data_IF_639760804668
#
_entry.id   IF_639760804668
#
_cell.length_a   1.000
_cell.length_b   1.000
_cell.length_c   1.000
_cell.angle_alpha   90.00
_cell.angle_beta   90.00
_cell.angle_gamma   90.00
#
_symmetry.space_group_name_H-M   'P 1'
#
loop_
_entity.id
_entity.type
_entity.pdbx_description
1 polymer ?
#
# COMPACT_ATOMS: atom_id res chain seq x y z
N UNK A 1 10.10 4.53 6.29
CA UNK A 1 8.97 5.02 6.03
C UNK A 1 8.94 5.54 4.75
N UNK A 2 8.06 5.18 3.72
CA UNK A 2 8.18 5.81 2.80
C UNK A 2 7.50 7.41 2.36
N UNK A 3 8.92 8.10 3.19
CA UNK A 3 9.19 9.74 2.65
C UNK A 3 9.89 10.04 1.89
N UNK A 4 9.18 9.97 0.32
CA UNK A 4 10.12 10.66 -0.98
C UNK A 4 8.64 11.37 -1.13
N UNK A 5 8.88 12.90 -1.43
CA UNK A 5 8.21 13.68 -2.24
C UNK A 5 8.02 12.94 -4.06
N UNK A 6 8.48 12.51 -4.19
CA UNK A 6 8.32 11.96 -5.59
C UNK A 6 7.37 10.70 -5.15
N UNK A 7 7.44 9.74 -4.34
CA UNK A 7 6.48 8.51 -4.40
C UNK A 7 5.18 9.15 -4.18
N UNK A 8 4.97 10.12 -2.96
CA UNK A 8 3.32 11.00 -3.03
C UNK A 8 2.91 11.44 -3.98
N UNK A 9 3.45 11.61 -4.65
CA UNK A 9 3.00 12.01 -6.27
C UNK A 9 2.42 11.29 -7.21
N UNK A 10 3.17 9.96 -7.41
CA UNK A 10 2.44 8.79 -7.81
C UNK A 10 1.06 7.75 -6.80
N UNK A 11 0.77 8.39 -5.94
CA UNK A 11 -0.33 7.82 -5.43
C UNK A 11 -1.28 8.69 -5.62
N UNK A 12 -2.79 7.68 -6.17
CA UNK A 12 -4.15 8.19 -6.67
C UNK A 12 -4.87 9.56 -5.90
N UNK A 13 -5.57 9.69 -6.33
CA UNK A 13 -6.58 10.98 -5.44
C UNK A 13 -7.33 9.91 -4.04
N UNK A 14 -7.13 10.39 -3.44
CA UNK A 14 -7.51 9.21 -2.09
C UNK A 14 -6.16 9.00 -1.28
N UNK A 15 -5.28 9.17 -1.71
CA UNK A 15 -3.73 8.69 -1.00
C UNK A 15 -3.30 6.95 -1.33
N UNK A 16 -2.78 7.08 0.08
CA UNK A 16 -2.91 5.52 0.53
C UNK A 16 -3.42 4.46 1.84
N UNK A 17 -3.34 3.77 1.76
CA UNK A 17 -3.42 2.99 2.83
C UNK A 17 -2.82 1.85 3.22
N UNK A 18 -2.42 2.38 4.51
CA UNK A 18 -1.19 1.48 5.20
C UNK A 18 -1.85 0.90 6.42
N UNK A 19 -1.82 -0.66 5.97
CA UNK A 19 -2.34 -1.79 6.68
C UNK A 19 -0.79 -1.87 7.66
N UNK A 20 -0.92 -1.67 8.74
CA UNK A 20 0.53 -1.79 9.66
C UNK A 20 0.23 -3.16 10.03
N UNK A 21 -0.86 -3.97 9.80
CA UNK A 21 -0.79 -5.53 10.18
C UNK A 21 -1.57 -5.96 9.18
N UNK A 22 -1.17 -7.23 8.83
CA UNK A 22 -2.22 -8.01 7.60
C UNK A 22 -3.03 -8.85 8.18
N UNK A 23 -3.19 -8.41 10.06
CA UNK A 23 -4.49 -9.55 10.66
C UNK A 23 -5.72 -7.92 10.29
N UNK A 24 -5.47 -6.85 10.15
CA UNK A 24 -6.55 -5.95 9.79
C UNK A 24 -7.01 -6.20 8.22
N UNK A 25 -6.81 -7.29 7.44
CA UNK A 25 -7.36 -7.65 6.26
C UNK A 25 -8.19 -8.96 6.50
N UNK A 26 -9.06 -9.65 6.03
CA UNK A 26 -9.24 -10.98 5.58
C UNK A 26 -8.98 -11.10 4.13
N UNK A 27 -8.30 -11.97 3.68
CA UNK A 27 -8.01 -12.25 2.42
C UNK A 27 -8.89 -13.85 1.95
N UNK A 28 -9.41 -13.66 0.59
CA UNK A 28 -10.48 -15.14 -0.01
C UNK A 28 -9.30 -15.73 0.26
N UNK A 29 -9.30 -17.28 0.09
CA UNK A 29 -8.32 -18.31 0.09
C UNK A 29 -7.88 -18.26 -1.63
N UNK A 30 -6.99 -18.05 -2.32
CA UNK A 30 -6.55 -17.88 -3.87
C UNK A 30 -6.37 -16.32 -4.10
N UNK A 31 -6.73 -15.76 -5.21
CA UNK A 31 -6.15 -14.53 -5.77
C UNK A 31 -6.72 -13.28 -5.13
N UNK A 32 -5.74 -12.72 -4.45
CA UNK A 32 -5.67 -11.08 -3.76
C UNK A 32 -6.57 -10.24 -4.56
N UNK A 33 -7.71 -10.85 -4.96
CA UNK A 33 -8.31 -9.71 -5.82
C UNK A 33 -9.69 -8.80 -5.32
N UNK A 34 -10.11 -9.17 -4.44
CA UNK A 34 -10.94 -9.10 -2.66
C UNK A 34 -10.76 -9.09 -1.40
N UNK A 35 -11.44 -8.25 -0.79
CA UNK A 35 -11.08 -8.64 0.96
C UNK A 35 -11.73 -7.90 1.83
N UNK A 36 -12.05 -8.07 3.02
CA UNK A 36 -12.25 -7.31 4.21
C UNK A 36 -11.46 -6.63 4.86
N UNK A 37 -11.41 -5.67 5.07
CA UNK A 37 -10.97 -4.74 6.20
C UNK A 37 -11.75 -4.15 7.20
N UNK A 38 -11.05 -4.73 8.58
CA UNK A 38 -12.11 -5.05 9.65
C UNK A 38 -11.08 -3.79 10.15
N UNK A 39 -12.40 -2.93 10.78
CA UNK A 39 -11.75 -1.61 12.23
C UNK A 39 -13.04 -1.62 12.69
N UNK A 40 -12.75 -1.26 14.12
CA UNK A 40 -13.37 -0.62 15.23
C UNK A 40 -14.34 0.85 14.74
N UNK A 41 -15.58 0.20 14.85
CA UNK A 41 -16.99 1.08 14.60
C UNK A 41 -16.51 2.74 15.54
N UNK A 42 -16.24 2.22 16.97
CA UNK A 42 -15.72 3.16 18.20
C UNK A 42 -14.29 3.43 18.21
N UNK A 43 -13.54 4.59 19.09
CA UNK A 43 -12.49 4.13 19.28
C UNK A 43 -12.86 5.23 20.67
N UNK A 44 -11.88 4.60 21.55
CA UNK A 44 -11.85 4.87 23.39
C UNK A 44 -10.24 6.24 23.33
N UNK A 45 -10.87 7.49 23.58
CA UNK A 45 -9.68 8.02 23.58
C UNK A 45 -9.37 9.37 24.50
N UNK A 46 -8.68 8.97 25.72
CA UNK A 46 -8.26 8.90 26.53
C UNK A 46 -8.13 10.15 27.01
N UNK A 47 -7.65 11.10 25.86
CA UNK A 47 -7.29 12.88 25.62
C UNK A 47 -8.65 13.55 26.32
N UNK A 48 -10.01 12.96 25.45
CA UNK A 48 -11.33 13.90 25.55
C UNK A 48 -11.21 14.51 26.92
N UNK A 49 -12.61 15.25 27.44
CA UNK A 49 -12.75 15.54 28.79
C UNK A 49 -11.70 15.66 29.41
N UNK A 50 -10.74 16.60 28.99
CA UNK A 50 -9.47 16.53 30.39
C UNK A 50 -9.03 15.37 31.03
N UNK A 51 -8.50 14.34 30.15
CA UNK A 51 -8.60 13.07 30.61
C UNK A 51 -8.58 11.80 30.74
N UNK A 52 -10.33 12.46 31.51
CA UNK A 52 -10.64 11.47 31.63
C UNK A 52 -11.34 10.00 30.61
N UNK A 53 -11.28 10.59 29.35
CA UNK A 53 -11.24 9.73 28.33
C UNK A 53 -13.05 9.71 27.66
N UNK A 54 -13.36 9.66 26.28
CA UNK A 54 -14.25 9.21 25.96
C UNK A 54 -14.68 8.48 25.09
N UNK A 55 -15.64 8.16 24.15
CA UNK A 55 -16.01 7.24 22.86
C UNK A 55 -15.99 8.41 21.91
N UNK A 56 -15.66 7.87 20.99
CA UNK A 56 -15.86 8.93 19.86
C UNK A 56 -16.25 7.39 18.52
N UNK A 57 -16.93 7.78 17.57
CA UNK A 57 -17.08 7.42 16.50
C UNK A 57 -15.67 7.35 15.62
N UNK A 58 -15.21 5.91 14.90
CA UNK A 58 -14.40 5.98 14.19
C UNK A 58 -14.50 6.59 12.73
N UNK A 59 -14.34 7.15 12.64
CA UNK A 59 -14.19 7.47 10.78
C UNK A 59 -13.47 6.34 10.27
N UNK A 60 -14.73 6.13 9.21
CA UNK A 60 -14.09 5.19 8.11
C UNK A 60 -12.38 5.20 7.54
N UNK A 61 -11.68 4.18 7.65
CA UNK A 61 -11.11 4.09 7.65
C UNK A 61 -10.40 4.43 5.45
N UNK A 62 -11.82 3.68 5.23
CA UNK A 62 -11.59 2.91 3.49
C UNK A 62 -13.46 3.73 3.53
N UNK A 63 -13.62 4.65 3.03
CA UNK A 63 -14.89 5.27 2.89
C UNK A 63 -15.35 4.74 1.50
N UNK A 64 -16.95 4.21 1.01
CA UNK A 64 -17.45 3.44 -0.20
C UNK A 64 -17.17 4.08 -1.65
N UNK A 65 -16.63 3.86 -2.38
CA UNK A 65 -16.58 4.34 -3.24
C UNK A 65 -15.19 5.42 -3.72
N UNK A 66 -14.29 5.15 -2.71
CA UNK A 66 -12.68 5.61 -2.58
C UNK A 66 -11.85 4.55 -3.37
N UNK A 67 -11.17 4.90 -4.16
CA UNK A 67 -9.75 4.15 -4.51
C UNK A 67 -8.49 5.00 -3.04
N UNK A 68 -7.71 3.84 -2.82
CA UNK A 68 -6.83 3.75 -2.41
C UNK A 68 -5.31 3.15 -2.92
N UNK A 69 -4.12 3.33 -2.55
CA UNK A 69 -2.95 2.54 -2.93
C UNK A 69 -2.96 1.85 -1.49
N UNK A 70 -3.20 0.10 -1.70
CA UNK A 70 -2.83 -0.26 -0.40
C UNK A 70 -1.73 -0.77 -0.04
N UNK A 71 -1.01 -0.93 1.27
CA UNK A 71 0.12 -1.61 1.29
C UNK A 71 0.11 -2.15 2.57
N UNK A 72 0.71 -3.50 2.66
CA UNK A 72 0.32 -4.18 3.96
C UNK A 72 1.40 -4.45 4.54
N UNK A 73 1.41 -4.38 5.37
CA UNK A 73 2.70 -4.53 6.41
C UNK A 73 3.04 -5.89 6.95
N UNK A 74 4.26 -6.77 6.44
CA UNK A 74 4.44 -7.85 6.69
C UNK A 74 5.32 -7.60 7.93
N UNK A 75 5.93 -8.83 8.74
CA UNK A 75 7.15 -9.14 9.09
C UNK A 75 8.38 -8.95 8.58
N UNK A 76 8.46 -9.19 7.65
CA UNK A 76 9.71 -8.87 6.37
C UNK A 76 10.22 -7.36 5.89
N UNK A 77 8.51 -6.65 6.13
CA UNK A 77 8.44 -5.59 5.33
C UNK A 77 7.34 -5.41 4.94
N UNK A 78 7.34 -4.10 4.18
CA UNK A 78 5.95 -3.67 3.76
C UNK A 78 5.64 -4.19 2.01
N UNK A 79 4.49 -4.58 1.90
CA UNK A 79 4.60 -5.30 0.25
C UNK A 79 3.46 -3.94 -0.35
N UNK A 80 3.18 -4.11 -1.55
CA UNK A 80 2.45 -2.99 -2.27
C UNK A 80 1.71 -4.04 -3.02
N UNK A 81 0.14 -4.10 -2.66
CA UNK A 81 -0.58 -5.02 -3.06
C UNK A 81 -1.57 -4.25 -4.23
N UNK A 82 -1.40 -3.06 -4.60
CA UNK A 82 -2.10 -2.62 -5.84
C UNK A 82 -3.22 -1.62 -5.37
N UNK A 83 -3.94 -0.80 -6.32
CA UNK A 83 -5.08 -0.17 -6.35
C UNK A 83 -6.55 -0.96 -5.93
N UNK A 84 -6.87 -0.67 -4.69
CA UNK A 84 -8.50 -1.10 -4.69
C UNK A 84 -9.00 0.14 -4.21
N UNK A 85 -10.61 -0.49 -4.33
CA UNK A 85 -11.92 0.33 -4.43
C UNK A 85 -12.50 0.10 -2.87
N UNK A 86 -13.29 0.57 -1.92
CA UNK A 86 -14.29 0.06 -1.28
C UNK A 86 -15.02 0.18 -1.28
N UNK A 87 -15.69 -0.77 -2.04
CA UNK A 87 -17.33 -1.12 -2.20
C UNK A 87 -18.43 -1.25 -1.72
N UNK A 88 -18.46 -1.55 -0.32
CA UNK A 88 -19.06 -1.64 0.54
C UNK A 88 -18.85 -1.31 1.98
N UNK A 89 -19.61 -0.69 2.42
CA UNK A 89 -18.95 -0.95 4.18
C UNK A 89 -20.22 -1.28 5.42
N UNK A 90 -20.58 -1.86 5.84
CA UNK A 90 -21.10 -2.54 6.94
C UNK A 90 -20.66 -2.06 8.65
N UNK A 91 -22.05 -2.29 9.46
CA UNK A 91 -21.33 -2.63 11.18
C UNK A 91 -21.62 -3.73 11.38
N UNK A 92 -21.27 -4.60 12.24
CA UNK A 92 -21.82 -5.61 12.75
C UNK A 92 -21.19 -6.03 13.90
N UNK A 93 -21.97 -6.66 14.79
CA UNK A 93 -21.77 -7.01 15.76
C UNK A 93 -20.47 -7.86 16.17
N UNK A 94 -19.86 -8.05 16.53
CA UNK A 94 -18.67 -8.81 17.33
C UNK A 94 -19.05 -10.01 17.22
N UNK A 95 -20.01 -10.85 17.82
CA UNK A 95 -20.57 -12.09 18.17
C UNK A 95 -20.94 -12.77 16.73
N UNK A 96 -20.81 -11.87 15.65
CA UNK A 96 -21.25 -12.29 13.90
C UNK A 96 -20.22 -12.89 13.51
N UNK A 97 -18.63 -12.20 13.74
CA UNK A 97 -17.77 -12.59 13.33
C UNK A 97 -16.84 -13.79 14.12
N UNK A 98 -17.41 -15.13 13.61
CA UNK A 98 -17.27 -16.83 13.79
C UNK A 98 -15.84 -16.95 13.69
N UNK A 99 -15.20 -16.04 12.67
CA UNK A 99 -14.16 -16.57 11.83
C UNK A 99 -12.64 -15.60 12.41
N UNK A 100 -12.55 -14.49 12.89
CA UNK A 100 -11.78 -13.70 13.29
C UNK A 100 -11.03 -15.09 14.46
N UNK A 101 -9.76 -14.93 14.26
CA UNK A 101 -8.67 -15.51 14.78
C UNK A 101 -7.90 -14.79 15.84
N UNK A 102 -8.25 -15.29 17.03
CA UNK A 102 -7.42 -14.61 18.27
C UNK A 102 -6.60 -13.48 18.09
N UNK A 103 -5.90 -13.47 17.71
CA UNK A 103 -4.48 -12.16 16.72
C UNK A 103 -5.51 -11.24 16.21
N UNK A 104 -6.14 -11.49 15.49
CA UNK A 104 -7.03 -10.40 14.94
C UNK A 104 -8.07 -10.13 16.04
N UNK A 105 -8.48 -10.29 16.78
CA UNK A 105 -9.35 -9.95 18.07
C UNK A 105 -8.27 -9.30 19.07
N UNK A 106 -7.68 -9.76 19.58
CA UNK A 106 -6.53 -8.89 19.91
C UNK A 106 -6.28 -7.71 19.37
N UNK A 107 -6.20 -7.80 18.30
CA UNK A 107 -5.71 -6.23 17.41
C UNK A 107 -6.69 -5.31 17.15
N UNK A 108 -7.88 -5.99 17.13
CA UNK A 108 -9.12 -5.36 16.79
C UNK A 108 -9.23 -4.07 18.54
N UNK A 109 -9.16 -5.12 19.88
CA UNK A 109 -9.00 -4.47 21.26
C UNK A 109 -8.01 -3.68 20.84
N UNK A 110 -7.00 -3.36 21.06
CA UNK A 110 -5.74 -2.78 20.86
C UNK A 110 -6.44 -1.45 19.61
N UNK A 111 -6.64 -1.32 18.61
CA UNK A 111 -6.97 -0.70 17.75
C UNK A 111 -8.02 0.02 18.24
N UNK A 112 -8.72 -0.13 19.45
CA UNK A 112 -10.14 0.33 19.83
C UNK A 112 -9.60 1.37 20.37
N UNK A 113 -8.03 1.88 20.55
CA UNK A 113 -7.84 2.86 21.75
C UNK A 113 -6.70 4.02 20.70
N UNK A 114 -7.60 4.90 20.82
CA UNK A 114 -6.84 6.05 19.93
C UNK A 114 -5.35 6.56 19.92
N UNK A 115 -5.23 6.13 21.26
CA UNK A 115 -3.49 5.98 22.25
C UNK A 115 -3.26 4.95 22.78
N UNK A 116 -2.62 4.02 22.37
CA UNK A 116 -1.98 2.43 22.99
C UNK A 116 -1.39 2.84 24.27
N UNK A 117 -0.14 4.17 24.00
CA UNK A 117 1.11 3.98 25.26
C UNK A 117 0.30 4.38 27.14
N UNK A 118 -1.00 4.84 27.24
CA UNK A 118 -0.95 4.88 28.47
C UNK A 118 -2.83 3.82 28.91
N UNK A 119 -2.71 2.81 28.31
CA UNK A 119 -3.80 1.74 28.37
C UNK A 119 -3.43 0.72 29.45
N UNK A 120 -4.28 0.71 30.47
CA UNK A 120 -4.22 -0.23 31.77
C UNK A 120 -5.02 -1.57 31.44
N UNK A 121 -3.97 -2.44 31.36
CA UNK A 121 -4.79 -3.95 31.28
C UNK A 121 -6.21 -4.13 31.93
N UNK A 122 -6.68 -3.10 32.71
CA UNK A 122 -7.84 -3.25 33.09
C UNK A 122 -9.09 -2.57 31.86
N UNK A 123 -8.38 -1.74 31.14
CA UNK A 123 -9.24 -1.18 30.00
C UNK A 123 -9.30 -2.09 29.29
N UNK A 124 -8.47 -3.11 28.91
CA UNK A 124 -7.98 -3.66 27.42
C UNK A 124 -9.38 -5.00 27.83
N UNK A 125 -9.21 -5.23 29.20
CA UNK A 125 -10.15 -6.50 29.65
C UNK A 125 -11.82 -6.15 29.57
N UNK A 126 -12.03 -4.51 29.74
CA UNK A 126 -13.22 -4.14 29.26
C UNK A 126 -13.35 -3.61 28.31
N UNK A 127 -12.47 -3.76 27.34
CA UNK A 127 -13.05 -3.22 25.93
C UNK A 127 -13.39 -4.56 25.35
N UNK A 128 -12.65 -5.53 25.42
CA UNK A 128 -12.76 -6.93 25.23
C UNK A 128 -14.54 -7.69 25.09
N UNK A 129 -14.45 -7.10 26.88
CA UNK A 129 -15.87 -7.84 27.40
C UNK A 129 -17.26 -7.19 26.45
N UNK A 130 -16.87 -5.78 26.44
CA UNK A 130 -17.47 -5.04 25.57
C UNK A 130 -17.91 -5.16 24.42
N UNK A 131 -16.71 -5.80 23.38
CA UNK A 131 -17.54 -6.27 21.92
C UNK A 131 -17.76 -8.01 22.17
N UNK A 132 -17.83 -8.50 23.44
CA UNK A 132 -18.00 -9.71 23.81
C UNK A 132 -19.65 -9.53 23.90
N UNK A 133 -20.35 -8.60 24.51
CA UNK A 133 -21.26 -8.58 24.78
C UNK A 133 -22.23 -7.54 23.57
N UNK A 134 -21.44 -7.25 22.48
CA UNK A 134 -22.26 -6.47 21.69
C UNK A 134 -22.32 -5.14 21.52
N UNK A 135 -21.86 -4.68 22.54
CA UNK A 135 -21.76 -2.76 22.69
C UNK A 135 -20.62 -2.22 21.93
N UNK A 136 -19.81 -2.99 21.84
CA UNK A 136 -18.55 -2.20 20.30
C UNK A 136 -18.96 -3.47 19.27
N UNK A 137 -18.97 -2.20 18.63
CA UNK A 137 -19.01 -2.73 17.08
C UNK A 137 -18.23 -3.12 15.90
N UNK A 138 -18.11 -4.29 15.08
CA UNK A 138 -16.87 -3.93 13.99
C UNK A 138 -17.34 -3.16 12.84
N UNK A 139 -16.65 -2.82 12.15
CA UNK A 139 -16.95 -1.66 10.53
C UNK A 139 -15.64 -3.09 10.29
N UNK A 140 -16.71 -3.47 9.04
CA UNK A 140 -16.04 -3.91 7.59
C UNK A 140 -16.10 -3.45 6.37
N UNK A 141 -15.33 -2.77 5.33
CA UNK A 141 -14.89 -2.37 4.54
C UNK A 141 -14.86 -3.49 3.19
N UNK A 142 -15.79 -4.20 2.56
CA UNK A 142 -15.28 -4.97 1.52
C UNK A 142 -14.78 -3.77 0.23
N UNK A 143 -13.41 -4.65 -0.05
CA UNK A 143 -12.59 -3.75 -1.11
C UNK A 143 -12.26 -4.80 -2.28
N UNK A 144 -12.05 -4.35 -3.64
CA UNK A 144 -11.65 -4.77 -4.47
C UNK A 144 -10.43 -4.11 -5.59
N UNK A 145 -9.91 -5.04 -5.89
CA UNK A 145 -8.77 -4.69 -6.62
C UNK A 145 -9.13 -3.96 -7.86
N UNK A 146 -8.96 -2.92 -8.08
CA UNK A 146 -8.84 -2.25 -9.52
C UNK A 146 -8.08 -1.86 -10.32
N UNK A 147 -6.91 -1.93 -9.80
CA UNK A 147 -5.67 -2.00 -10.60
C UNK A 147 -4.70 -1.90 -9.97
N UNK A 148 -3.07 -1.90 -11.07
CA UNK A 148 -2.20 -2.09 -10.33
C UNK A 148 -0.77 -0.76 -10.81
N UNK A 149 -0.45 -0.28 -10.12
CA UNK A 149 0.31 1.24 -10.32
C UNK A 149 1.88 0.58 -10.36
N UNK A 150 1.78 0.43 -11.72
CA UNK A 150 2.99 -0.33 -12.11
C UNK A 150 4.06 0.79 -11.69
N UNK A 151 3.80 2.43 -12.43
CA UNK A 151 5.29 3.43 -11.85
C UNK A 151 5.52 3.52 -10.34
N UNK A 152 4.73 3.44 -9.63
CA UNK A 152 4.89 3.11 -8.35
C UNK A 152 5.47 1.91 -8.05
N UNK A 153 5.04 0.96 -8.14
CA UNK A 153 5.97 -0.19 -7.84
C UNK A 153 7.37 -0.31 -8.48
N UNK A 154 7.30 -0.23 -9.78
CA UNK A 154 8.81 0.39 -9.93
C UNK A 154 9.65 1.17 -9.21
N UNK A 155 8.79 2.89 -8.98
CA UNK A 155 9.63 3.56 -8.32
C UNK A 155 9.82 2.57 -6.47
N UNK A 156 9.18 2.21 -6.54
CA UNK A 156 9.72 1.92 -5.16
C UNK A 156 10.35 0.50 -4.66
N UNK A 157 10.80 -0.46 -5.81
CA UNK A 157 11.84 -1.49 -5.91
C UNK A 157 12.74 -0.41 -6.70
N UNK A 158 13.37 0.30 -7.26
CA UNK A 158 14.14 1.55 -7.41
C UNK A 158 14.70 1.88 -5.83
N UNK A 159 14.14 2.45 -5.31
CA UNK A 159 14.78 2.48 -4.02
C UNK A 159 15.14 1.68 -2.92
N UNK A 160 14.86 0.88 -2.88
CA UNK A 160 15.14 -0.89 -2.12
C UNK A 160 16.40 -0.79 -2.59
N UNK A 161 16.82 -1.07 -3.48
CA UNK A 161 17.95 -1.22 -4.26
C UNK A 161 19.21 -0.75 -3.38
N UNK A 162 20.19 -1.10 -3.18
CA UNK A 162 20.92 -0.68 -2.14
C UNK A 162 22.13 0.00 -3.10
N UNK A 163 22.37 1.13 -2.26
CA UNK A 163 23.54 2.64 -3.21
C UNK A 163 24.71 1.45 -3.70
N UNK A 164 24.45 1.55 -4.95
CA UNK A 164 24.93 0.80 -5.71
C UNK A 164 26.55 2.14 -5.08
N UNK A 165 27.30 1.21 -4.60
CA UNK A 165 29.07 1.66 -4.52
C UNK A 165 29.25 1.73 -5.60
N UNK A 166 29.77 3.05 -5.88
CA UNK A 166 30.23 3.64 -6.75
C UNK A 166 31.81 3.12 -7.00
N UNK A 167 32.14 2.23 -6.84
CA UNK A 167 33.38 1.39 -7.25
C UNK A 167 33.96 2.78 -7.83
N UNK A 168 35.15 3.41 -6.74
CA UNK A 168 36.05 4.86 -7.51
C UNK A 168 37.03 4.24 -8.65
N UNK A 169 36.44 4.27 -9.24
CA UNK A 169 37.33 3.65 -10.61
C UNK A 169 37.75 4.84 -10.68
N UNK A 170 39.04 5.10 -9.49
CA UNK A 170 40.20 5.90 -9.97
C UNK A 170 40.96 4.92 -11.54
N UNK A 171 40.75 5.43 -12.30
CA UNK A 171 41.27 5.17 -13.60
C UNK A 171 42.65 6.02 -13.27
N UNK A 172 43.79 4.96 -12.77
CA UNK A 172 45.33 5.08 -12.88
C UNK A 172 45.73 5.28 -14.09
N UNK A 173 46.03 7.00 -14.31
CA UNK A 173 46.63 6.74 -15.83
C UNK A 173 47.53 5.80 -15.61
N UNK A 174 47.28 5.40 -17.39
CA UNK A 174 48.20 4.18 -17.69
C UNK A 174 48.96 5.09 -18.95
N UNK A 175 50.33 5.27 -19.09
CA UNK A 175 51.40 5.80 -19.71
C UNK A 175 50.58 5.41 -21.04
N UNK A 176 50.30 6.92 -21.64
CA UNK A 176 50.82 6.41 -23.18
C UNK A 176 52.13 5.52 -23.83
N UNK A 177 51.59 4.81 -25.13
CA UNK A 177 53.03 4.14 -25.94
C UNK A 177 52.21 5.04 -27.14
N UNK A 178 53.49 5.44 -27.67
CA UNK A 178 53.74 6.07 -29.31
C UNK A 178 53.34 5.85 -30.23
N UNK A 179 52.65 7.10 -30.82
CA UNK A 179 52.36 7.49 -32.52
C UNK A 179 53.00 6.05 -33.38
N UNK A 180 51.69 5.51 -34.16
CA UNK A 180 51.94 5.30 -35.41
C UNK A 180 51.13 5.54 -36.42
N UNK A 181 51.34 6.58 -37.40
CA UNK A 181 50.59 6.95 -38.87
C UNK A 181 50.45 6.13 -39.45
N UNK A 182 48.96 5.99 -40.11
CA UNK A 182 48.31 6.06 -42.02
C UNK A 182 47.16 6.03 -41.26
N UNK A 183 46.42 6.58 -42.44
CA UNK A 183 46.77 7.87 -43.38
C UNK A 183 45.90 6.82 -44.00
N UNK A 184 44.84 6.64 -44.68
CA UNK A 184 43.97 6.62 -46.29
C UNK A 184 42.29 6.47 -46.48
N UNK A 185 41.34 7.55 -46.24
CA UNK A 185 40.59 8.08 -46.75
C UNK A 185 39.61 6.56 -47.67
N UNK A 186 37.97 7.30 -47.75
CA UNK A 186 37.37 6.52 -47.75
C UNK A 186 36.08 5.98 -49.25
N UNK A 187 35.41 5.17 -49.25
CA UNK A 187 34.84 4.72 -49.55
C UNK A 187 33.33 4.49 -49.36
N UNK A 188 32.33 5.40 -50.92
CA UNK A 188 30.81 5.67 -50.64
C UNK A 188 29.89 4.53 -50.84
N UNK A 189 28.49 4.47 -50.39
CA UNK A 189 28.03 3.76 -51.43
C UNK A 189 26.94 3.44 -49.99
N UNK A 190 25.49 3.08 -50.02
CA UNK A 190 24.27 3.45 -50.77
C UNK A 190 23.19 4.01 -50.07
N UNK A 191 22.28 4.59 -49.94
CA UNK A 191 20.82 4.52 -49.86
C UNK A 191 20.04 4.10 -51.02
N UNK A 192 18.79 3.15 -50.70
CA UNK A 192 17.47 3.63 -51.65
C UNK A 192 16.47 2.88 -50.56
N UNK A 193 15.45 3.58 -49.88
CA UNK A 193 14.58 3.70 -50.85
C UNK A 193 13.50 2.31 -50.89
N UNK A 194 12.20 2.45 -50.20
CA UNK A 194 11.30 2.66 -50.43
C UNK A 194 9.92 2.47 -50.06
N UNK A 195 8.62 3.29 -49.76
CA UNK A 195 7.47 3.21 -50.09
C UNK A 195 6.84 2.16 -49.29
N UNK A 196 5.17 2.40 -49.33
CA UNK A 196 3.95 1.66 -48.94
C UNK A 196 3.57 1.35 -47.93
N UNK A 197 2.37 1.51 -47.11
CA UNK A 197 1.08 2.09 -47.65
C UNK A 197 -0.11 2.31 -46.83
N UNK A 198 -0.76 3.64 -47.13
CA UNK A 198 -1.81 3.54 -46.25
C UNK A 198 -3.24 2.54 -46.56
N UNK A 199 -3.76 2.83 -45.20
CA UNK A 199 -5.33 2.49 -45.21
C UNK A 199 -6.39 1.55 -45.80
N UNK A 200 -7.45 1.24 -45.48
CA UNK A 200 -8.79 1.87 -44.11
C UNK A 200 -9.94 1.02 -43.65
N UNK A 201 -10.36 1.36 -43.01
CA UNK A 201 -11.86 1.04 -42.78
C UNK A 201 -12.60 0.32 -42.34
N UNK A 202 -13.43 0.82 -40.94
CA UNK A 202 -14.79 0.53 -40.39
C UNK A 202 -15.29 -1.26 -40.34
N UNK A 203 -15.97 -1.27 -39.47
CA UNK A 203 -17.70 -1.37 -39.32
C UNK A 203 -18.12 -1.46 -37.71
N UNK A 204 -19.15 -0.58 -37.61
CA UNK A 204 -19.85 -0.99 -36.15
C UNK A 204 -20.29 -2.27 -36.01
N UNK A 205 -20.73 -2.37 -34.79
CA UNK A 205 -22.21 -2.77 -34.20
C UNK A 205 -22.16 -1.84 -32.39
#
# INVERSE_FOLDING_TARGET
MIESQAIKKLIIPGGHLCLENNYDIIWPEGPRTHAIVISPAFLWNANLKGGFGDWEHAAPRFPVGEKRELFVQHPHGLSYEGTFECVDSTTVVYSDFKELTTTQESRMIINTLSSYMHTTPFLLCLIDKMYGIGILKVRCAAIKMVSFNDRLYKSLIQKRAPPQTQAASTSRAAKKPAKRKSEAEPVDAEKPSKKRKKAPTSVAN
#
